data_IF_049070821269
#
_entry.id   IF_049070821269
#
_cell.length_a   1.000
_cell.length_b   1.000
_cell.length_c   1.000
_cell.angle_alpha   90.00
_cell.angle_beta   90.00
_cell.angle_gamma   90.00
#
_symmetry.space_group_name_H-M   'P 1'
#
loop_
_entity.id
_entity.type
_entity.pdbx_description
1 polymer ?
#
# COMPACT_ATOMS: atom_id res chain seq x y z
N UNK A 1 -17.04 -2.72 -2.68
CA UNK A 1 -15.58 -3.35 -2.32
C UNK A 1 -14.85 -2.25 -1.77
N UNK A 2 -14.15 -1.82 -0.39
CA UNK A 2 -13.45 -0.80 0.26
C UNK A 2 -11.89 -1.19 -0.25
N UNK A 3 -11.61 -0.27 -0.46
CA UNK A 3 -9.95 -0.56 -0.72
C UNK A 3 -8.87 0.07 0.12
N UNK A 4 -7.44 -0.50 0.81
CA UNK A 4 -7.03 -0.17 0.89
C UNK A 4 -5.33 -0.32 0.38
N UNK A 5 -4.88 1.16 0.10
CA UNK A 5 -3.40 0.55 -0.07
C UNK A 5 -2.57 1.22 0.96
N UNK A 6 -1.36 -0.01 0.98
CA UNK A 6 -0.84 0.82 2.18
C UNK A 6 0.84 0.80 1.54
N UNK A 7 1.29 1.75 1.61
CA UNK A 7 2.68 1.93 1.19
C UNK A 7 3.88 2.76 2.04
N UNK A 8 5.14 2.52 2.12
CA UNK A 8 5.87 2.93 2.85
C UNK A 8 7.48 1.98 2.25
N UNK A 9 8.57 3.15 3.06
CA UNK A 9 9.75 2.28 2.74
C UNK A 9 9.88 0.60 3.26
N UNK A 10 11.00 -0.37 3.03
CA UNK A 10 11.62 -1.27 3.71
C UNK A 10 11.82 -1.40 4.82
N UNK A 11 10.87 -2.83 5.87
CA UNK A 11 11.25 -2.23 7.22
C UNK A 11 10.12 -1.73 7.97
N UNK A 12 9.73 -0.53 7.58
CA UNK A 12 8.58 0.38 8.16
C UNK A 12 7.74 -0.26 8.85
N UNK A 13 7.12 -1.91 8.47
CA UNK A 13 6.16 -2.36 9.63
C UNK A 13 4.81 -2.42 8.88
N UNK A 14 4.82 -2.45 7.51
CA UNK A 14 3.72 -2.63 6.82
C UNK A 14 3.04 -3.82 6.93
N UNK A 15 3.83 -4.71 6.82
CA UNK A 15 3.23 -6.41 6.75
C UNK A 15 2.55 -6.68 8.37
N UNK A 16 3.07 -5.91 9.13
CA UNK A 16 3.01 -6.04 10.34
C UNK A 16 1.34 -5.36 10.81
N UNK A 17 1.36 -4.09 10.14
CA UNK A 17 0.22 -3.59 10.20
C UNK A 17 -1.05 -4.18 9.34
N UNK A 18 -0.74 -4.59 8.19
CA UNK A 18 -2.03 -5.21 7.73
C UNK A 18 -2.10 -6.35 8.31
N UNK A 19 -1.49 -7.54 9.05
CA UNK A 19 -1.87 -8.63 9.79
C UNK A 19 -2.51 -7.69 11.07
N UNK A 20 -2.58 -6.73 11.81
CA UNK A 20 -3.38 -6.38 12.77
C UNK A 20 -4.38 -5.83 12.19
N UNK A 21 -4.49 -5.39 11.13
CA UNK A 21 -5.87 -4.83 9.92
C UNK A 21 -6.89 -6.20 9.70
N UNK A 22 -6.28 -7.31 9.28
CA UNK A 22 -6.81 -8.24 9.14
C UNK A 22 -7.06 -9.04 10.05
N UNK A 23 -6.66 -8.95 11.45
CA UNK A 23 -6.76 -9.82 12.58
C UNK A 23 -8.26 -8.99 13.18
N UNK A 24 -8.44 -7.81 13.79
CA UNK A 24 -9.34 -7.51 13.68
C UNK A 24 -10.58 -7.21 12.76
N UNK A 25 -10.43 -6.99 11.85
CA UNK A 25 -11.82 -7.27 11.00
C UNK A 25 -11.89 -8.11 10.17
N UNK A 26 -11.09 -9.11 10.35
CA UNK A 26 -12.26 -10.52 9.67
C UNK A 26 -13.20 -10.92 9.68
N UNK A 27 -13.24 -10.68 10.92
CA UNK A 27 -15.00 -11.22 11.67
C UNK A 27 -16.23 -10.31 10.99
N UNK A 28 -15.72 -9.43 10.91
CA UNK A 28 -16.96 -8.31 10.11
C UNK A 28 -16.82 -8.60 8.73
N UNK A 29 -15.38 -8.51 8.05
CA UNK A 29 -15.15 -8.22 6.49
C UNK A 29 -15.13 -9.48 5.54
N UNK A 30 -15.22 -9.89 4.81
CA UNK A 30 -14.32 -10.67 3.62
C UNK A 30 -12.87 -9.80 3.46
N UNK A 31 -11.50 -10.30 3.33
CA UNK A 31 -10.48 -9.58 3.49
C UNK A 31 -10.22 -10.30 2.13
N UNK A 32 -9.57 -9.79 1.02
CA UNK A 32 -8.56 -9.92 0.00
C UNK A 32 -6.75 -9.25 0.34
N UNK A 33 -6.11 -10.09 -0.14
CA UNK A 33 -4.94 -9.62 -0.02
C UNK A 33 -4.12 -9.37 -1.42
N UNK A 34 -3.19 -8.15 -1.51
CA UNK A 34 -2.23 -8.30 -2.66
C UNK A 34 -0.93 -8.01 -1.86
N UNK A 35 0.10 -8.66 -2.46
CA UNK A 35 1.91 -7.93 -2.33
C UNK A 35 2.40 -8.15 -3.63
N UNK A 36 3.11 -6.45 -3.57
CA UNK A 36 3.63 -5.98 -4.75
C UNK A 36 5.18 -5.87 -4.24
N UNK A 37 6.12 -6.47 -4.67
CA UNK A 37 7.54 -6.37 -4.49
C UNK A 37 8.54 -6.64 -5.26
N UNK A 38 9.88 -6.54 -4.96
CA UNK A 38 10.72 -6.25 -6.02
C UNK A 38 11.47 -7.87 -5.89
N UNK A 39 11.34 -8.40 -4.94
CA UNK A 39 12.08 -9.44 -4.79
C UNK A 39 10.79 -10.27 -4.14
N UNK A 40 11.42 -11.63 -3.67
CA UNK A 40 10.45 -12.99 -3.93
C UNK A 40 10.15 -12.54 -2.09
N UNK A 41 9.19 -12.47 -1.86
CA UNK A 41 8.27 -12.19 -0.45
C UNK A 41 7.13 -13.37 0.14
N UNK A 42 7.18 -13.76 1.21
CA UNK A 42 6.34 -14.53 1.44
C UNK A 42 5.31 -14.02 2.62
N UNK A 43 5.38 -13.17 2.80
CA UNK A 43 4.06 -12.48 3.21
C UNK A 43 2.82 -12.76 3.31
N UNK A 44 2.17 -12.58 1.88
CA UNK A 44 0.50 -13.64 1.24
C UNK A 44 0.66 -15.06 1.29
N UNK A 45 2.05 -15.61 1.42
CA UNK A 45 1.65 -17.15 1.74
C UNK A 45 1.60 -17.64 3.47
N UNK A 46 2.40 -16.47 4.33
CA UNK A 46 2.02 -16.54 5.22
C UNK A 46 0.90 -15.96 5.79
N UNK A 47 0.19 -14.96 5.59
CA UNK A 47 -1.23 -14.36 5.74
C UNK A 47 -2.56 -15.34 5.40
N UNK A 48 -2.18 -15.83 4.09
CA UNK A 48 -3.18 -16.75 3.54
C UNK A 48 -3.32 -18.13 4.23
N UNK A 49 -2.15 -18.80 5.19
CA UNK A 49 -2.09 -19.51 6.22
C UNK A 49 -2.64 -19.36 7.74
N UNK A 50 -2.62 -17.91 8.05
CA UNK A 50 -2.40 -17.41 9.53
C UNK A 50 -4.44 -17.07 9.19
N UNK A 51 -4.60 -16.48 8.59
CA UNK A 51 -5.94 -15.77 8.44
C UNK A 51 -7.31 -16.38 7.60
N UNK A 52 -7.02 -17.13 6.53
CA UNK A 52 -7.29 -18.00 5.42
C UNK A 52 -8.23 -17.63 4.43
N UNK A 53 -7.69 -16.18 3.91
CA UNK A 53 -8.22 -15.41 2.97
C UNK A 53 -7.35 -15.37 1.81
N UNK A 54 -8.08 -15.04 0.85
CA UNK A 54 -7.69 -14.67 -0.59
C UNK A 54 -5.99 -13.77 -1.14
N UNK A 55 -5.15 -14.24 -0.93
CA UNK A 55 -4.34 -13.57 -1.58
C UNK A 55 -3.25 -13.90 -2.94
N UNK A 56 -2.92 -12.61 -3.44
CA UNK A 56 -2.08 -12.79 -4.37
C UNK A 56 -1.11 -11.64 -4.31
N UNK A 57 0.12 -12.22 -5.23
CA UNK A 57 1.38 -11.50 -5.24
C UNK A 57 1.82 -10.88 -6.50
N UNK A 58 3.17 -9.73 -6.77
CA UNK A 58 2.87 -9.06 -7.97
C UNK A 58 4.59 -9.06 -7.34
N UNK A 59 5.58 -10.23 -8.44
CA UNK A 59 6.82 -9.41 -8.97
C UNK A 59 7.11 -8.16 -9.76
N UNK A 60 7.82 -7.31 -9.28
CA UNK A 60 8.19 -6.56 -10.62
C UNK A 60 9.16 -6.20 -11.04
N UNK A 61 10.23 -7.42 -11.20
CA UNK A 61 11.29 -8.00 -11.66
C UNK A 61 12.29 -6.45 -11.84
N UNK A 62 12.25 -6.45 -13.01
CA UNK A 62 13.30 -5.27 -13.71
C UNK A 62 11.95 -3.95 -13.66
N UNK A 63 10.98 -4.30 -13.28
CA UNK A 63 10.49 -3.12 -14.04
C UNK A 63 10.12 -2.33 -11.96
N UNK A 64 10.20 -1.20 -12.07
CA UNK A 64 9.89 -0.17 -11.02
C UNK A 64 8.23 -0.67 -10.08
N UNK A 65 8.52 -0.68 -8.90
CA UNK A 65 7.48 -1.56 -8.06
C UNK A 65 5.94 -0.98 -8.35
N UNK A 66 6.30 0.21 -8.00
CA UNK A 66 4.77 1.20 -8.51
C UNK A 66 4.08 1.11 -9.55
N UNK A 67 5.16 1.22 -10.62
CA UNK A 67 4.69 0.71 -11.96
C UNK A 67 4.19 -0.52 -11.95
N UNK A 68 4.88 -1.46 -11.49
CA UNK A 68 3.74 -2.83 -12.06
C UNK A 68 2.33 -3.17 -11.13
N UNK A 69 2.64 -2.37 -10.07
CA UNK A 69 1.06 -2.15 -9.50
C UNK A 69 0.31 -1.53 -10.22
N UNK A 70 0.53 -0.11 -10.73
CA UNK A 70 -0.49 0.72 -11.19
C UNK A 70 -1.35 -0.49 -12.78
N UNK A 71 0.10 -1.61 -13.67
CA UNK A 71 -0.30 -2.15 -14.20
C UNK A 71 -1.61 -3.35 -14.40
N UNK A 72 -1.25 -3.94 -12.57
CA UNK A 72 -2.04 -4.96 -12.28
C UNK A 72 -3.39 -4.83 -11.67
N UNK A 73 -3.30 -3.71 -11.13
CA UNK A 73 -4.75 -3.29 -10.21
C UNK A 73 -5.67 -3.28 -10.93
N UNK A 74 -6.19 -2.88 -12.44
CA UNK A 74 -7.75 -3.63 -12.77
C UNK A 74 -7.53 -5.19 -12.69
N UNK A 75 -6.93 -6.01 -13.05
CA UNK A 75 -7.41 -7.30 -12.89
C UNK A 75 -7.26 -7.91 -11.77
N UNK A 76 -6.36 -7.25 -10.45
CA UNK A 76 -6.35 -7.50 -8.76
C UNK A 76 -7.58 -6.80 -8.54
N UNK A 77 -8.45 -5.83 -8.67
CA UNK A 77 -9.49 -5.37 -8.32
C UNK A 77 -10.53 -6.66 -8.78
N UNK A 78 -10.31 -6.88 -9.98
CA UNK A 78 -11.10 -8.10 -10.51
C UNK A 78 -11.69 -8.91 -9.96
N UNK A 79 -10.17 -9.66 -9.61
CA UNK A 79 -9.82 -10.83 -9.25
C UNK A 79 -10.10 -10.81 -7.23
N UNK A 80 -10.36 -9.47 -6.76
CA UNK A 80 -10.78 -9.33 -5.07
C UNK A 80 -12.12 -9.68 -5.12
N UNK A 81 -13.14 -8.69 -6.38
CA UNK A 81 -14.64 -8.68 -6.13
C UNK A 81 -15.31 -10.09 -6.67
N UNK A 82 -14.41 -10.75 -7.59
CA UNK A 82 -14.72 -12.04 -7.88
C UNK A 82 -14.29 -12.96 -6.88
N UNK A 83 -13.56 -12.81 -5.64
CA UNK A 83 -13.84 -13.54 -4.43
C UNK A 83 -14.30 -13.57 -3.70
N UNK A 84 -15.39 -12.09 -3.43
CA UNK A 84 -16.39 -12.29 -2.86
C UNK A 84 -15.65 -11.55 -1.64
N UNK A 85 -14.92 -10.63 -1.71
CA UNK A 85 -14.40 -9.54 -0.64
C UNK A 85 -15.01 -8.21 -0.07
N UNK A 86 -15.20 -8.20 0.76
CA UNK A 86 -16.14 -6.82 1.48
C UNK A 86 -14.53 -5.25 1.50
N UNK A 87 -13.39 -6.08 1.62
CA UNK A 87 -12.34 -4.96 1.94
C UNK A 87 -10.90 -5.57 1.19
N UNK A 88 -10.62 -4.96 0.14
CA UNK A 88 -8.99 -5.06 -0.80
C UNK A 88 -7.99 -4.51 -0.43
N UNK A 89 -6.74 -5.30 0.40
CA UNK A 89 -6.10 -4.58 0.63
C UNK A 89 -4.51 -4.73 0.15
N UNK A 90 -4.07 -3.74 -0.44
CA UNK A 90 -2.93 -3.52 -1.38
C UNK A 90 -1.68 -2.84 -0.78
N UNK A 91 -0.48 -4.30 -0.64
CA UNK A 91 0.67 -3.69 -0.11
C UNK A 91 1.83 -3.60 -1.47
N UNK A 92 2.06 -2.20 -0.94
CA UNK A 92 3.05 -2.27 -2.22
C UNK A 92 4.27 -1.95 -1.75
N UNK A 93 5.86 -2.25 -2.57
CA UNK A 93 7.19 -2.30 -1.85
C UNK A 93 7.15 -0.59 -1.56
N UNK A 94 6.67 0.21 -1.62
CA UNK A 94 7.25 1.66 -1.59
C UNK A 94 8.74 2.55 -1.40
N UNK A 95 8.75 1.62 -2.82
CA UNK A 95 10.55 2.56 -3.27
C UNK A 95 11.01 3.51 -4.12
N UNK A 96 9.73 3.89 -5.14
CA UNK A 96 9.59 4.71 -5.49
C UNK A 96 9.42 6.35 -4.40
N UNK A 97 10.54 6.77 -4.87
CA UNK A 97 10.48 8.35 -3.98
C UNK A 97 9.34 9.17 -4.83
N UNK A 98 9.50 8.80 -6.03
CA UNK A 98 8.44 10.01 -7.37
C UNK A 98 7.22 9.60 -7.33
N UNK A 99 6.77 8.99 -6.91
CA UNK A 99 5.58 7.83 -7.60
C UNK A 99 4.93 7.77 -5.78
N UNK A 100 2.98 7.81 -6.13
CA UNK A 100 2.49 7.46 -5.01
C UNK A 100 1.72 6.26 -5.94
N UNK A 101 1.27 5.02 -4.71
CA UNK A 101 0.42 4.33 -5.20
C UNK A 101 -1.07 4.75 -5.37
N UNK A 102 -1.34 5.27 -4.31
CA UNK A 102 -2.54 5.72 -4.43
C UNK A 102 -3.57 6.06 -5.32
N UNK A 103 -4.98 5.59 -5.22
CA UNK A 103 -5.87 5.72 -6.01
C UNK A 103 -7.12 6.84 -5.29
N UNK A 104 -7.15 7.48 -6.58
CA UNK A 104 -8.45 8.85 -6.08
C UNK A 104 -9.29 8.61 -5.50
N UNK A 105 -10.10 6.95 -5.13
CA UNK A 105 -11.31 6.27 -4.43
C UNK A 105 -10.30 4.90 -3.29
N UNK A 106 -10.73 5.23 -2.25
CA UNK A 106 -10.19 3.90 -1.03
C UNK A 106 -9.37 5.00 -0.35
N UNK A 107 -8.92 4.07 0.33
CA UNK A 107 -7.74 4.88 1.63
C UNK A 107 -6.64 4.30 1.47
N UNK A 108 -5.73 6.01 0.84
CA UNK A 108 -4.31 6.02 1.20
C UNK A 108 -3.51 5.60 2.32
N UNK A 109 -2.62 4.87 2.84
CA UNK A 109 -1.92 5.02 3.85
C UNK A 109 -0.51 4.61 3.69
N UNK A 110 0.32 6.01 4.76
CA UNK A 110 1.92 5.73 4.52
C UNK A 110 2.23 5.47 5.85
N UNK A 111 2.96 4.49 5.65
CA UNK A 111 3.86 3.56 7.01
C UNK A 111 5.34 4.23 7.41
N UNK A 112 5.38 4.61 8.33
CA UNK A 112 6.76 5.17 8.50
C UNK A 112 7.15 4.75 9.87
N UNK A 113 8.16 4.03 9.88
CA UNK A 113 9.17 3.96 10.98
C UNK A 113 9.52 5.31 11.72
N UNK A 114 9.33 5.27 13.28
CA UNK A 114 9.83 6.26 14.26
C UNK A 114 11.26 6.29 14.00
N UNK A 115 12.19 4.85 14.15
CA UNK A 115 13.29 4.85 13.65
C UNK A 115 14.24 5.40 11.93
N UNK A 116 13.25 5.91 11.02
CA UNK A 116 13.90 5.96 9.88
C UNK A 116 14.17 7.06 9.34
N UNK A 117 14.81 7.94 10.82
CA UNK A 117 15.08 9.11 10.28
C UNK A 117 14.77 10.58 10.25
N UNK A 118 14.90 11.79 10.40
CA UNK A 118 14.00 12.91 10.55
C UNK A 118 13.71 13.59 8.92
N UNK A 119 14.79 13.24 8.02
CA UNK A 119 14.44 13.69 6.20
C UNK A 119 13.84 12.73 5.90
N UNK A 120 13.10 11.10 6.46
CA UNK A 120 12.71 10.27 5.52
C UNK A 120 11.09 10.65 5.34
N UNK A 121 10.45 11.66 5.85
CA UNK A 121 9.05 12.09 5.17
C UNK A 121 9.41 13.32 4.17
N UNK A 122 10.34 14.11 4.18
CA UNK A 122 10.59 14.84 2.81
C UNK A 122 10.93 14.21 1.86
N UNK A 123 11.61 12.60 2.10
CA UNK A 123 12.33 12.42 0.93
C UNK A 123 11.42 11.47 0.14
N UNK A 124 10.21 10.72 0.66
CA UNK A 124 9.67 10.27 0.28
C UNK A 124 8.09 11.19 -0.63
N UNK A 125 8.64 12.01 -0.40
CA UNK A 125 7.66 13.11 -1.08
C UNK A 125 6.18 12.71 -1.83
N UNK A 126 5.85 12.13 -2.49
CA UNK A 126 4.97 12.26 -3.18
C UNK A 126 3.88 10.77 -2.47
N UNK A 127 4.99 10.27 -1.55
CA UNK A 127 4.39 9.01 -0.86
C UNK A 127 3.39 9.73 0.36
N UNK A 128 3.89 10.18 0.89
CA UNK A 128 3.47 10.85 2.36
C UNK A 128 2.40 11.86 1.65
N UNK A 129 2.74 12.90 0.97
CA UNK A 129 1.93 14.33 0.32
C UNK A 129 0.72 13.93 -0.12
N UNK A 130 -0.08 12.75 -0.84
CA UNK A 130 -0.82 12.01 -1.29
C UNK A 130 -1.29 11.12 -0.13
N UNK A 131 -0.85 10.58 0.67
CA UNK A 131 -1.61 9.54 1.54
C UNK A 131 -3.17 10.62 2.66
N UNK A 132 -3.55 9.76 2.60
CA UNK A 132 -4.95 10.21 3.58
C UNK A 132 -4.59 10.13 4.84
N UNK A 133 -3.75 9.04 5.02
CA UNK A 133 -3.37 8.30 6.88
C UNK A 133 -1.33 8.34 6.56
N UNK A 134 -1.00 8.99 8.04
CA UNK A 134 0.23 8.46 8.01
C UNK A 134 0.26 7.60 9.46
N UNK A 135 1.31 5.99 8.78
CA UNK A 135 1.11 5.27 10.31
C UNK A 135 2.35 5.61 11.15
N UNK A 136 2.72 5.98 12.26
CA UNK A 136 4.42 5.99 12.54
C UNK A 136 4.06 4.57 13.33
N UNK A 137 5.35 3.60 12.98
CA UNK A 137 5.47 2.23 13.69
C UNK A 137 6.61 2.72 14.50
N UNK A 138 6.83 1.39 15.43
CA UNK A 138 7.84 1.17 16.25
C UNK A 138 8.24 2.41 17.37
N UNK A 139 7.09 2.87 17.56
CA UNK A 139 6.92 4.46 18.73
C UNK A 139 7.42 3.93 19.83
N UNK A 140 8.05 2.39 20.35
CA UNK A 140 8.46 1.89 21.60
C UNK A 140 9.95 2.03 21.45
N UNK A 141 10.70 2.09 20.14
CA UNK A 141 12.00 2.31 20.08
C UNK A 141 12.78 3.57 20.29
N UNK A 142 11.96 5.00 20.64
CA UNK A 142 12.34 6.22 20.34
C UNK A 142 11.23 6.69 21.56
N UNK A 143 12.36 7.94 22.04
CA UNK A 143 11.65 8.77 22.97
C UNK A 143 10.32 9.14 22.19
N UNK A 144 9.77 10.12 23.12
CA UNK A 144 8.49 11.16 22.80
C UNK A 144 8.92 12.22 22.43
N UNK A 145 9.94 12.85 22.25
CA UNK A 145 10.42 13.96 21.70
C UNK A 145 10.85 14.03 20.35
N UNK A 146 11.61 12.35 20.06
CA UNK A 146 11.82 11.91 18.96
C UNK A 146 10.60 11.92 18.16
N UNK A 147 9.74 11.41 18.11
CA UNK A 147 7.99 11.11 17.46
C UNK A 147 7.54 12.45 17.48
N UNK A 148 7.29 12.95 18.69
CA UNK A 148 6.78 14.80 17.70
C UNK A 148 8.28 15.25 16.92
N UNK A 149 9.29 15.30 16.97
CA UNK A 149 10.15 16.13 15.52
C UNK A 149 9.73 15.15 14.41
N UNK A 150 9.19 13.89 14.45
CA UNK A 150 9.23 12.67 12.91
C UNK A 150 7.73 13.46 12.66
N UNK A 151 6.93 13.50 13.36
CA UNK A 151 5.51 13.63 13.20
C UNK A 151 5.54 15.16 12.70
N UNK A 152 6.40 16.44 13.30
CA UNK A 152 6.32 17.68 12.82
C UNK A 152 6.38 17.50 11.55
N UNK A 153 8.08 16.95 10.94
CA UNK A 153 8.14 16.68 9.59
C UNK A 153 7.35 16.16 8.69
N UNK A 154 6.24 15.16 9.23
CA UNK A 154 5.77 14.77 8.42
C UNK A 154 4.32 15.83 7.71
N UNK A 155 4.32 16.49 9.18
CA UNK A 155 3.34 17.73 8.58
C UNK A 155 4.23 19.41 8.25
N UNK A 156 5.06 19.24 7.85
CA UNK A 156 5.71 19.80 6.98
C UNK A 156 5.50 19.30 5.82
N UNK A 157 5.54 18.26 5.48
CA UNK A 157 5.45 17.34 3.63
C UNK A 157 3.71 17.49 3.62
N UNK A 158 2.82 17.24 4.65
CA UNK A 158 1.29 17.16 4.43
C UNK A 158 0.73 17.37 6.05
N UNK A 159 0.37 19.37 5.70
CA UNK A 159 -0.31 19.98 6.60
C UNK A 159 -1.64 19.12 7.14
N UNK A 160 -2.23 18.71 6.44
CA UNK A 160 -3.25 18.42 6.90
C UNK A 160 -3.28 16.52 6.96
N UNK A 161 -2.75 16.12 6.74
CA UNK A 161 -2.33 14.40 6.76
C UNK A 161 -2.90 13.80 8.43
N UNK A 162 -3.41 12.80 8.50
CA UNK A 162 -4.35 12.07 9.95
C UNK A 162 -3.15 11.21 9.85
N UNK A 163 -2.68 11.53 11.32
CA UNK A 163 -1.28 11.01 11.97
C UNK A 163 -1.94 10.20 13.14
N UNK A 164 -1.10 8.54 12.89
CA UNK A 164 -1.54 7.54 14.04
C UNK A 164 -0.22 7.07 14.45
N UNK A 165 -0.52 6.93 15.67
CA UNK A 165 1.10 6.31 16.32
C UNK A 165 0.76 5.06 17.12
N UNK A 166 1.46 3.61 16.78
CA UNK A 166 1.48 2.48 16.96
C UNK A 166 2.48 1.52 16.86
N UNK A 167 2.52 0.86 18.05
CA UNK A 167 2.79 -0.64 17.87
C UNK A 167 2.98 -1.71 17.03
N UNK A 168 3.01 -1.37 15.78
CA UNK A 168 2.51 -2.25 14.44
C UNK A 168 2.41 -3.94 14.94
N UNK A 169 3.45 -4.57 15.91
CA UNK A 169 4.07 -5.95 16.27
C UNK A 169 2.26 -6.02 17.44
N UNK A 170 2.32 -5.23 17.98
CA UNK A 170 1.33 -5.17 19.47
C UNK A 170 -0.09 -4.96 18.99
N UNK A 171 -0.23 -3.93 18.10
CA UNK A 171 -1.43 -3.38 17.49
C UNK A 171 -1.90 -2.53 18.52
N UNK A 172 -1.31 -1.68 19.15
CA UNK A 172 -1.64 -0.54 20.19
C UNK A 172 -2.02 0.64 19.30
N UNK A 173 -3.25 0.89 19.58
CA UNK A 173 -3.58 2.41 18.93
C UNK A 173 -3.88 2.50 17.72
N UNK A 174 -4.43 1.01 17.46
CA UNK A 174 -5.36 1.27 15.75
C UNK A 174 -6.69 1.12 15.58
N UNK A 175 -7.57 1.58 16.85
CA UNK A 175 -8.57 1.59 16.81
C UNK A 175 -9.52 2.64 16.09
N UNK A 176 -9.13 3.63 16.08
CA UNK A 176 -9.43 4.53 14.85
C UNK A 176 -9.07 4.18 13.58
N UNK A 177 -8.22 3.45 12.90
CA UNK A 177 -7.73 3.13 11.50
C UNK A 177 -8.59 2.20 11.58
N UNK A 178 -8.86 1.21 12.46
CA UNK A 178 -9.92 0.04 11.77
C UNK A 178 -11.76 0.98 11.83
N UNK A 179 -11.87 1.83 12.38
CA UNK A 179 -12.93 2.76 12.21
C UNK A 179 -13.14 3.14 10.73
N UNK A 180 -11.95 4.10 10.39
CA UNK A 180 -12.10 4.91 9.15
C UNK A 180 -12.04 3.67 8.18
N UNK A 181 -11.46 2.03 8.27
CA UNK A 181 -11.74 1.22 7.27
C UNK A 181 -13.04 1.02 6.91
N UNK A 182 -13.69 0.93 8.17
CA UNK A 182 -14.99 0.65 8.45
C UNK A 182 -16.35 1.89 7.61
N UNK A 183 -15.66 2.76 7.85
CA UNK A 183 -16.82 4.07 7.07
C UNK A 183 -15.99 4.80 5.86
N UNK A 184 -15.23 4.05 5.51
CA UNK A 184 -14.39 4.09 3.86
C UNK A 184 -15.66 3.87 3.05
N UNK A 185 -15.53 4.36 2.06
CA UNK A 185 -16.37 4.22 0.96
C UNK A 185 -15.76 2.99 -0.31
N UNK A 186 -16.86 2.72 -0.62
CA UNK A 186 -16.83 1.67 -1.48
C UNK A 186 -16.59 2.13 -3.02
N UNK A 187 -15.48 1.55 -3.34
CA UNK A 187 -14.53 2.09 -5.09
C UNK A 187 -15.87 1.70 -6.18
N UNK A 188 -15.54 2.42 -6.93
CA UNK A 188 -16.23 2.27 -8.38
C UNK A 188 -15.12 2.00 -9.31
N UNK A 189 -14.73 0.51 -9.61
CA UNK A 189 -13.24 0.11 -10.45
C UNK A 189 -13.72 0.43 -11.46
N UNK A 190 -14.41 1.51 -12.29
CA UNK A 190 -14.41 1.40 -14.00
C UNK A 190 -14.17 2.80 -14.20
N UNK A 191 -13.79 3.37 -13.04
CA UNK A 191 -13.81 4.88 -12.79
C UNK A 191 -12.00 5.35 -11.64
N UNK A 192 -11.61 4.35 -11.21
CA UNK A 192 -10.41 4.39 -10.54
C UNK A 192 -9.37 5.10 -11.37
N UNK A 193 -8.73 6.18 -11.13
CA UNK A 193 -7.27 6.63 -11.44
C UNK A 193 -6.28 6.61 -10.09
N UNK A 194 -5.65 6.98 -10.72
CA UNK A 194 -4.02 6.58 -9.67
C UNK A 194 -4.42 8.97 -8.36
N UNK A 195 -4.41 8.90 -7.75
CA UNK A 195 -4.36 9.86 -6.54
C UNK A 195 -3.72 10.95 -7.17
N UNK A 196 -2.55 11.04 -7.57
CA UNK A 196 -1.40 11.81 -8.09
C UNK A 196 -1.14 11.18 -9.78
N UNK A 197 -0.14 12.27 -10.22
CA UNK A 197 0.40 12.09 -11.50
C UNK A 197 1.44 11.77 -11.32
N UNK A 198 1.84 10.65 -12.13
CA UNK A 198 3.55 10.10 -12.38
C UNK A 198 4.20 10.93 -12.84
N UNK A 199 5.23 11.20 -12.32
CA UNK A 199 6.37 11.98 -12.82
C UNK A 199 6.47 12.29 -13.92
N UNK A 200 6.42 13.39 -15.26
CA UNK A 200 6.78 13.38 -16.52
C UNK A 200 8.12 13.34 -16.60
N UNK A 201 9.14 12.85 -17.20
CA UNK A 201 10.39 13.13 -17.66
C UNK A 201 11.49 12.38 -16.74
N UNK A 202 11.21 12.04 -15.51
CA UNK A 202 12.19 11.34 -14.60
C UNK A 202 11.86 9.97 -14.72
N UNK A 203 10.72 9.26 -15.13
CA UNK A 203 10.53 7.49 -15.25
C UNK A 203 10.19 7.65 -17.09
N UNK A 204 11.25 7.09 -18.26
CA UNK A 204 10.28 6.26 -19.26
C UNK A 204 9.26 5.90 -19.61
N UNK A 205 8.51 5.39 -18.09
CA UNK A 205 8.04 4.11 -18.21
C UNK A 205 6.40 4.41 -18.00
N UNK A 206 6.40 5.55 -17.06
CA UNK A 206 5.07 5.90 -16.02
C UNK A 206 4.27 7.16 -17.24
N UNK A 207 5.17 7.34 -18.49
CA UNK A 207 4.69 8.68 -19.53
C UNK A 207 3.44 9.71 -18.90
N UNK A 208 3.46 9.30 -17.81
CA UNK A 208 2.46 10.50 -17.10
C UNK A 208 0.93 10.46 -17.02
N UNK A 209 0.49 8.83 -17.29
CA UNK A 209 -0.97 8.35 -17.21
C UNK A 209 -1.33 8.01 -15.61
N UNK A 210 -2.63 8.55 -15.31
CA UNK A 210 -3.32 7.94 -14.19
C UNK A 210 -4.32 7.10 -14.19
N UNK A 211 -4.27 6.63 -15.47
CA UNK A 211 -5.34 5.30 -15.67
C UNK A 211 -4.37 4.05 -15.11
N UNK A 212 -5.18 3.28 -14.48
CA UNK A 212 -4.72 1.63 -14.21
C UNK A 212 -4.93 0.50 -15.18
N UNK A 213 -4.28 -0.33 -14.81
CA UNK A 213 -3.66 -1.62 -15.95
C UNK A 213 -3.30 -1.46 -16.90
N UNK A 214 -2.91 -2.62 -17.21
CA UNK A 214 -1.67 -2.98 -18.15
C UNK A 214 -1.66 -2.51 -19.74
N UNK A 215 -3.11 -2.52 -20.43
CA UNK A 215 -3.07 -1.72 -21.51
C UNK A 215 -3.21 -0.37 -21.52
N UNK A 216 -3.09 0.57 -20.74
CA UNK A 216 -2.55 2.42 -20.47
C UNK A 216 -1.42 2.06 -20.04
N UNK A 217 -0.23 1.67 -20.12
CA UNK A 217 0.74 1.54 -19.62
C UNK A 217 2.13 0.85 -20.59
N UNK A 218 3.40 0.97 -20.87
CA UNK A 218 4.56 0.22 -21.67
C UNK A 218 4.90 -0.22 -20.54
N UNK A 219 5.43 -1.46 -20.65
CA UNK A 219 5.91 -2.34 -20.16
C UNK A 219 5.37 -3.80 -20.21
N UNK A 220 6.27 -5.02 -19.24
CA UNK A 220 6.05 -6.14 -20.08
C UNK A 220 5.30 -6.98 -18.70
N UNK A 221 4.26 -7.09 -18.81
CA UNK A 221 3.71 -7.66 -17.32
C UNK A 221 2.19 -8.53 -17.81
N UNK A 222 2.46 -9.64 -17.83
CA UNK A 222 1.45 -10.77 -18.13
C UNK A 222 -0.05 -11.28 -17.59
N UNK A 223 0.40 -11.21 -16.21
CA UNK A 223 -0.82 -11.71 -15.31
C UNK A 223 -0.69 -11.76 -14.24
N UNK A 224 -1.74 -11.60 -13.18
CA UNK A 224 -1.72 -11.55 -11.73
C UNK A 224 -1.90 -13.30 -11.45
N UNK A 225 -0.92 -14.08 -11.15
CA UNK A 225 -0.99 -15.13 -10.33
C UNK A 225 -1.00 -15.65 -9.22
N UNK A 226 -1.56 -16.96 -8.57
CA UNK A 226 -1.96 -17.09 -7.43
C UNK A 226 -0.88 -17.32 -6.01
N UNK A 227 -1.37 -17.24 -5.39
CA UNK A 227 -0.31 -16.99 -4.00
C UNK A 227 0.56 -17.85 -4.02
N UNK A 228 0.68 -18.82 -4.16
CA UNK A 228 1.12 -19.93 -4.20
C UNK A 228 2.35 -20.35 -5.43
N UNK A 229 2.32 -19.85 -6.67
CA UNK A 229 2.77 -19.28 -7.96
C UNK A 229 3.64 -18.49 -7.63
N UNK A 230 5.21 -18.39 -7.77
CA UNK A 230 6.32 -17.28 -8.11
C UNK A 230 5.76 -17.20 -9.38
N UNK A 231 4.77 -15.89 -9.32
CA UNK A 231 4.60 -15.17 -10.24
C UNK A 231 5.28 -13.81 -10.18
N UNK A 232 5.80 -13.82 -12.05
CA UNK A 232 6.53 -12.95 -12.27
C UNK A 232 5.19 -12.35 -13.37
N UNK A 233 5.26 -11.39 -12.97
CA UNK A 233 4.81 -10.39 -14.26
C UNK A 233 6.20 -10.42 -15.18
N UNK A 234 6.26 -10.87 -16.37
CA UNK A 234 7.32 -11.18 -16.95
C UNK A 234 6.48 -10.17 -18.39
N UNK A 235 6.60 -9.65 -18.68
CA UNK A 235 6.27 -9.58 -20.05
C UNK A 235 6.95 -10.10 -21.25
N UNK A 236 6.46 -10.94 -22.47
CA UNK A 236 7.10 -11.06 -23.60
C UNK A 236 6.94 -9.85 -24.61
#
# INVERSE_FOLDING_TARGET
MKMLVIAGPPSAGKTALVKQITRNLIREMKIAFLKIDVVKAYEDIELAKEFNIPTRKVYSGDLCPDHAGVMVLGDAISWAKNSGSDLFIVESAGLCLRCSPYLDQGLGVVVLSSISGIHAPEKMGAMVSLADIAVVTKIDLVSQAEREVLIQKIREVHPGILLLETNALQGTSLQRLYDLIRDSDEIEPERLVLKGNPPLGTCTICVGKKEIGWQHHFGVIKKLDGAIAESLYRGE
#
